data_IF_372129961879
#
_entry.id   IF_372129961879
#
_cell.length_a   1.000
_cell.length_b   1.000
_cell.length_c   1.000
_cell.angle_alpha   90.00
_cell.angle_beta   90.00
_cell.angle_gamma   90.00
#
_symmetry.space_group_name_H-M   'P 1'
#
loop_
_entity.id
_entity.type
_entity.pdbx_description
1 polymer ?
#
# COMPACT_ATOMS: atom_id res chain seq x y z
N UNK A 1 -18.59 2.67 -3.79
CA UNK A 1 -18.89 1.17 -3.50
C UNK A 1 -18.66 0.59 -4.92
N UNK A 2 -19.38 1.03 -6.05
CA UNK A 2 -19.45 0.53 -7.74
C UNK A 2 -17.85 0.00 -8.11
N UNK A 3 -16.90 0.72 -7.51
CA UNK A 3 -15.34 0.67 -8.45
C UNK A 3 -14.92 -0.29 -7.65
N UNK A 4 -14.75 -0.84 -6.24
CA UNK A 4 -14.21 -1.82 -5.80
C UNK A 4 -14.71 -3.16 -6.30
N UNK A 5 -16.36 -3.33 -6.38
CA UNK A 5 -16.68 -4.46 -7.41
C UNK A 5 -16.46 -4.39 -9.13
N UNK A 6 -16.34 -3.52 -9.58
CA UNK A 6 -15.80 -3.98 -10.83
C UNK A 6 -14.34 -4.14 -10.91
N UNK A 7 -13.33 -3.78 -9.66
CA UNK A 7 -11.52 -4.45 -9.89
C UNK A 7 -11.37 -5.75 -9.40
N UNK A 8 -12.55 -6.15 -8.36
CA UNK A 8 -12.36 -7.63 -7.76
C UNK A 8 -13.47 -8.81 -9.05
N UNK A 9 -13.80 -7.89 -9.66
CA UNK A 9 -14.85 -8.97 -10.54
C UNK A 9 -13.84 -9.13 -11.77
N UNK A 10 -12.99 -7.68 -12.56
CA UNK A 10 -11.81 -8.42 -13.18
C UNK A 10 -10.98 -9.27 -13.00
N UNK A 11 -10.41 -9.24 -12.06
CA UNK A 11 -9.26 -10.47 -11.42
C UNK A 11 -9.95 -11.83 -11.30
N UNK A 12 -11.29 -11.69 -10.67
CA UNK A 12 -11.82 -12.95 -11.16
C UNK A 12 -12.13 -13.95 -12.32
N UNK A 13 -12.33 -12.85 -13.43
CA UNK A 13 -13.09 -12.85 -14.50
C UNK A 13 -11.65 -13.41 -16.19
N UNK A 14 -10.09 -12.85 -15.48
CA UNK A 14 -9.03 -13.09 -15.93
C UNK A 14 -8.59 -14.95 -15.24
N UNK A 15 -9.20 -15.16 -13.73
CA UNK A 15 -8.62 -16.20 -13.53
C UNK A 15 -9.43 -17.63 -14.03
N UNK A 16 -10.72 -17.32 -14.26
CA UNK A 16 -11.49 -18.37 -15.00
C UNK A 16 -11.00 -18.47 -16.61
N UNK A 17 -10.50 -17.82 -17.11
CA UNK A 17 -10.23 -17.62 -18.75
C UNK A 17 -9.03 -18.52 -19.14
N UNK A 18 -7.99 -18.48 -18.00
CA UNK A 18 -6.92 -19.02 -18.94
C UNK A 18 -6.66 -20.94 -18.02
N UNK A 19 -7.72 -21.49 -17.30
CA UNK A 19 -7.64 -23.14 -17.11
C UNK A 19 -8.24 -23.65 -17.84
N UNK A 20 -8.69 -23.52 -19.02
CA UNK A 20 -9.58 -24.04 -20.20
C UNK A 20 -8.78 -24.75 -21.70
N UNK A 21 -7.74 -24.22 -21.51
CA UNK A 21 -6.52 -24.79 -22.75
C UNK A 21 -5.59 -25.07 -22.25
N UNK A 22 -5.32 -26.24 -21.93
CA UNK A 22 -4.30 -27.67 -22.13
C UNK A 22 -5.16 -29.04 -22.10
N UNK A 23 -5.55 -29.23 -23.12
CA UNK A 23 -5.60 -30.51 -23.35
C UNK A 23 -5.96 -30.71 -25.10
N UNK A 24 -5.06 -31.82 -25.66
CA UNK A 24 -4.78 -32.05 -27.07
C UNK A 24 -4.15 -31.12 -28.25
N UNK A 25 -3.30 -31.02 -27.60
CA UNK A 25 -2.42 -31.46 -28.46
C UNK A 25 -1.54 -33.05 -29.21
N UNK A 26 -1.87 -32.88 -30.30
CA UNK A 26 -1.86 -34.41 -31.55
C UNK A 26 -0.87 -35.03 -31.14
N UNK A 27 -1.39 -36.31 -31.32
CA UNK A 27 -0.01 -37.56 -30.98
C UNK A 27 0.50 -37.06 -32.29
N UNK A 28 1.54 -36.97 -31.98
CA UNK A 28 2.91 -37.18 -33.37
C UNK A 28 3.74 -37.63 -33.12
N UNK A 29 4.93 -38.51 -33.70
CA UNK A 29 5.77 -39.33 -32.78
C UNK A 29 6.44 -39.00 -31.49
N UNK A 30 6.77 -39.66 -30.51
CA UNK A 30 7.75 -39.52 -29.52
C UNK A 30 8.85 -39.53 -30.01
N UNK A 31 9.82 -38.64 -30.78
CA UNK A 31 11.10 -38.61 -30.72
C UNK A 31 11.52 -39.14 -29.52
N UNK A 32 12.85 -40.18 -29.01
CA UNK A 32 12.80 -40.39 -27.62
C UNK A 32 14.04 -39.67 -27.58
N UNK A 33 14.14 -38.26 -27.08
CA UNK A 33 15.31 -37.67 -27.01
C UNK A 33 15.64 -38.07 -25.53
N UNK A 34 16.59 -38.01 -25.03
CA UNK A 34 17.69 -38.89 -23.98
C UNK A 34 17.33 -37.81 -22.41
N UNK A 35 16.64 -39.15 -21.98
CA UNK A 35 15.98 -39.00 -20.53
C UNK A 35 16.08 -37.85 -19.49
N UNK A 36 17.73 -37.46 -19.81
CA UNK A 36 18.21 -35.93 -19.17
C UNK A 36 17.68 -34.82 -19.83
N UNK A 37 17.24 -34.68 -20.91
CA UNK A 37 16.60 -33.29 -21.11
C UNK A 37 15.38 -33.40 -20.64
N UNK A 38 14.88 -33.87 -20.44
CA UNK A 38 13.03 -33.77 -20.05
C UNK A 38 13.04 -33.60 -18.75
N UNK A 39 14.14 -34.50 -17.60
CA UNK A 39 13.86 -33.84 -16.52
C UNK A 39 14.34 -32.28 -16.16
N UNK A 40 15.21 -32.03 -17.08
CA UNK A 40 15.60 -30.72 -17.23
C UNK A 40 14.65 -29.58 -17.21
N UNK A 41 13.88 -30.11 -18.29
CA UNK A 41 13.40 -28.98 -18.59
C UNK A 41 11.53 -29.25 -17.88
N UNK A 42 11.52 -30.15 -17.00
CA UNK A 42 10.64 -30.10 -15.98
C UNK A 42 10.76 -29.67 -14.52
N UNK A 43 12.31 -29.39 -14.21
CA UNK A 43 12.48 -29.00 -12.97
C UNK A 43 12.62 -27.17 -13.56
N UNK A 44 13.19 -26.69 -14.56
CA UNK A 44 13.10 -25.44 -15.26
C UNK A 44 11.39 -25.07 -15.50
N UNK A 45 10.61 -25.50 -15.96
CA UNK A 45 9.27 -25.40 -15.22
C UNK A 45 8.40 -24.91 -14.38
N UNK A 46 8.99 -25.95 -13.27
CA UNK A 46 9.04 -26.38 -11.81
C UNK A 46 9.53 -24.83 -10.92
N UNK A 47 10.73 -24.62 -11.33
CA UNK A 47 11.41 -23.18 -10.73
C UNK A 47 10.59 -21.84 -11.12
N UNK A 48 10.25 -21.87 -12.68
CA UNK A 48 9.99 -21.02 -13.28
C UNK A 48 8.22 -20.70 -12.87
N UNK A 49 7.46 -21.48 -12.29
CA UNK A 49 6.15 -21.62 -11.73
C UNK A 49 6.03 -21.13 -10.38
N UNK A 50 7.01 -21.77 -9.41
CA UNK A 50 7.92 -21.03 -8.12
C UNK A 50 7.72 -19.76 -8.09
N UNK A 51 8.36 -18.85 -8.61
CA UNK A 51 9.03 -17.96 -9.23
C UNK A 51 8.28 -16.63 -9.43
N UNK A 52 6.75 -17.46 -10.63
CA UNK A 52 5.79 -16.54 -10.74
C UNK A 52 4.67 -16.48 -9.85
N UNK A 53 4.47 -17.55 -8.77
CA UNK A 53 3.37 -17.54 -7.64
C UNK A 53 3.84 -16.71 -6.61
N UNK A 54 5.64 -16.64 -6.18
CA UNK A 54 5.79 -15.66 -5.44
C UNK A 54 6.12 -14.36 -5.47
N UNK A 55 6.08 -13.93 -6.81
CA UNK A 55 5.59 -12.91 -7.22
C UNK A 55 4.35 -12.38 -7.79
N UNK A 56 3.45 -13.02 -7.96
CA UNK A 56 1.98 -13.06 -7.75
C UNK A 56 1.69 -12.47 -6.12
N UNK A 57 1.67 -13.26 -4.79
CA UNK A 57 1.77 -13.65 -4.01
C UNK A 57 1.96 -11.99 -3.39
N UNK A 58 3.60 -11.71 -3.77
CA UNK A 58 3.60 -10.30 -3.28
C UNK A 58 3.05 -8.93 -3.72
N UNK A 59 2.47 -8.70 -5.33
CA UNK A 59 1.78 -8.12 -5.87
C UNK A 59 -0.03 -8.19 -5.00
N UNK A 60 -0.52 -8.95 -4.63
CA UNK A 60 -1.83 -9.18 -4.18
C UNK A 60 -1.27 -8.41 -2.55
N UNK A 61 -0.92 -9.06 -1.95
CA UNK A 61 -0.25 -8.38 -0.45
C UNK A 61 -0.06 -6.91 -0.53
N UNK A 62 0.76 -6.24 -1.54
CA UNK A 62 1.00 -5.43 -1.62
C UNK A 62 -0.60 -4.57 -2.31
N UNK A 63 -1.59 -5.14 -2.97
CA UNK A 63 -2.19 -4.54 -3.10
C UNK A 63 -3.74 -4.57 -2.05
N UNK A 64 -3.52 -5.23 -1.42
CA UNK A 64 -4.30 -5.59 0.16
C UNK A 64 -4.17 -4.60 1.10
N UNK A 65 -3.12 -4.57 1.14
CA UNK A 65 -2.17 -3.26 2.18
C UNK A 65 -2.91 -2.20 2.27
N UNK A 66 -2.13 -1.99 0.25
CA UNK A 66 -2.25 -0.26 -0.16
C UNK A 66 -4.13 -0.26 0.10
N UNK A 67 -4.92 -1.15 -0.11
CA UNK A 67 -6.57 -0.80 0.44
C UNK A 67 -7.12 -0.78 1.37
N UNK A 68 -6.33 -1.67 2.17
CA UNK A 68 -6.33 -1.27 3.69
C UNK A 68 -6.24 0.28 4.44
N UNK A 69 -5.18 0.82 3.55
CA UNK A 69 -4.29 2.08 3.91
C UNK A 69 -5.65 3.16 3.34
N UNK A 70 -6.08 2.43 2.23
CA UNK A 70 -7.36 3.48 1.67
C UNK A 70 -8.20 3.35 2.41
N UNK A 71 -8.45 2.42 3.01
CA UNK A 71 -9.68 2.47 3.47
C UNK A 71 -9.86 3.25 5.03
N UNK A 72 -8.45 2.85 5.78
CA UNK A 72 -8.05 4.47 6.63
C UNK A 72 -8.41 5.23 6.83
N UNK A 73 -7.36 6.19 5.67
CA UNK A 73 -7.72 7.35 5.17
C UNK A 73 -9.31 7.63 4.98
N UNK A 74 -10.19 7.15 4.39
CA UNK A 74 -11.68 7.40 4.20
C UNK A 74 -12.35 7.51 5.44
N UNK A 75 -11.86 6.10 6.42
CA UNK A 75 -12.50 6.15 7.41
C UNK A 75 -12.11 7.30 8.61
N UNK A 76 -11.10 7.76 8.39
CA UNK A 76 -10.86 9.02 9.32
C UNK A 76 -11.63 10.36 8.49
N UNK A 77 -11.45 10.01 7.45
CA UNK A 77 -12.55 11.71 6.50
C UNK A 77 -13.54 11.86 7.53
N UNK A 78 -14.18 10.98 7.43
CA UNK A 78 -15.56 10.68 7.92
C UNK A 78 -15.57 10.51 10.41
N UNK A 79 -14.59 9.96 10.49
CA UNK A 79 -14.62 10.37 11.77
C UNK A 79 -13.12 11.40 12.63
N UNK A 80 -13.99 13.01 12.15
CA UNK A 80 -13.08 14.20 11.82
C UNK A 80 -12.60 14.05 13.31
N UNK A 81 -12.86 13.54 14.14
CA UNK A 81 -12.45 14.09 15.55
C UNK A 81 -11.52 13.77 16.43
N UNK A 82 -11.15 13.05 15.83
CA UNK A 82 -9.89 11.67 16.45
C UNK A 82 -7.83 12.60 16.87
N UNK A 83 -8.22 13.03 15.14
CA UNK A 83 -6.58 13.78 14.96
C UNK A 83 -6.63 15.01 14.22
N UNK A 84 -7.36 16.08 14.69
CA UNK A 84 -7.69 17.43 14.55
C UNK A 84 -6.17 18.01 14.47
N UNK A 85 -5.10 18.04 15.05
CA UNK A 85 -3.87 18.29 15.62
C UNK A 85 -2.97 18.02 14.26
N UNK A 86 -3.07 16.84 13.64
CA UNK A 86 -2.37 16.58 12.64
C UNK A 86 -2.75 17.21 11.33
N UNK A 87 -3.67 18.34 11.18
CA UNK A 87 -4.01 18.89 9.91
C UNK A 87 -2.91 19.74 9.45
N UNK A 88 -2.05 19.15 8.79
CA UNK A 88 -0.78 20.07 7.55
C UNK A 88 -1.31 20.05 6.52
N UNK A 89 -1.26 20.94 5.78
CA UNK A 89 -1.63 21.48 4.25
C UNK A 89 -0.13 21.45 3.60
N UNK A 90 -0.02 20.99 2.29
CA UNK A 90 1.49 20.43 1.53
C UNK A 90 0.53 21.51 -0.02
N UNK A 91 0.99 22.86 0.20
CA UNK A 91 0.54 23.23 -0.93
C UNK A 91 -0.81 23.79 -1.08
N UNK A 92 -0.98 23.59 -0.13
CA UNK A 92 -2.56 24.39 0.27
C UNK A 92 -3.43 23.12 -0.05
N UNK A 93 -3.22 21.66 -0.52
CA UNK A 93 -3.88 20.42 -0.02
C UNK A 93 -3.71 19.90 1.52
N UNK A 94 -5.04 19.30 1.96
CA UNK A 94 -4.96 18.81 2.87
C UNK A 94 -3.96 17.43 3.06
N UNK A 95 -3.34 17.11 4.16
CA UNK A 95 -2.22 15.80 3.86
C UNK A 95 -3.44 14.38 3.65
N UNK A 96 -4.38 14.31 4.08
CA UNK A 96 -5.27 13.10 3.96
C UNK A 96 -5.46 13.14 2.02
N UNK A 97 -5.70 13.96 1.39
CA UNK A 97 -5.39 13.80 0.03
C UNK A 97 -4.02 13.11 -0.62
N UNK A 98 -3.15 13.61 -0.18
CA UNK A 98 -1.90 12.89 -0.50
C UNK A 98 -1.68 12.20 -0.36
N UNK A 99 -2.24 11.50 1.47
CA UNK A 99 -2.64 10.00 0.91
C UNK A 99 -2.84 9.13 0.80
N UNK A 100 -4.04 9.62 0.47
CA UNK A 100 -4.89 8.42 -0.49
C UNK A 100 -3.95 8.52 -2.29
N UNK A 101 -3.74 9.75 -2.58
CA UNK A 101 -3.26 9.65 -3.63
C UNK A 101 -1.66 8.54 -4.07
N UNK A 102 -0.88 9.38 -2.87
CA UNK A 102 0.07 8.38 -2.85
C UNK A 102 -0.18 6.82 -2.38
N UNK A 103 -1.07 6.39 -1.63
CA UNK A 103 -1.37 5.00 -1.90
C UNK A 103 -1.81 4.65 -2.84
N UNK A 104 -2.93 5.53 -4.03
CA UNK A 104 -3.53 5.25 -5.54
C UNK A 104 -2.18 5.10 -6.34
N UNK A 105 -1.16 5.83 -6.20
CA UNK A 105 -0.20 5.62 -6.86
C UNK A 105 0.60 4.16 -6.23
N UNK A 106 0.98 3.89 -5.49
CA UNK A 106 1.54 2.65 -4.74
C UNK A 106 0.65 1.40 -5.81
N UNK A 107 -0.92 1.17 -5.62
CA UNK A 107 -1.89 0.10 -6.80
C UNK A 107 -1.09 0.01 -7.74
N UNK A 108 -0.97 1.91 -8.43
CA UNK A 108 -0.87 1.52 -9.92
C UNK A 108 0.44 1.20 -10.90
N UNK A 109 1.25 1.43 -9.48
CA UNK A 109 2.84 0.64 -10.02
C UNK A 109 3.16 -0.61 -9.70
N UNK A 110 1.82 -1.29 -8.51
CA UNK A 110 1.86 -2.65 -7.87
C UNK A 110 1.31 -3.75 -9.63
N UNK A 111 0.76 -2.45 -10.23
CA UNK A 111 -0.16 -3.51 -11.29
C UNK A 111 0.65 -3.04 -12.63
N UNK A 112 1.23 -2.01 -13.20
CA UNK A 112 2.25 -1.53 -13.95
C UNK A 112 3.80 -2.53 -13.71
N UNK A 113 4.31 -3.39 -12.53
CA UNK A 113 5.06 -4.48 -12.30
C UNK A 113 6.43 -3.48 -12.69
N UNK A 114 6.52 -2.16 -12.06
CA UNK A 114 7.47 -1.40 -12.06
C UNK A 114 8.33 -1.41 -11.00
N UNK A 115 8.82 -2.36 -10.33
CA UNK A 115 9.48 -3.03 -9.22
C UNK A 115 10.74 -1.89 -8.38
N UNK A 116 11.43 -1.30 -9.18
CA UNK A 116 12.28 0.17 -9.28
C UNK A 116 11.73 1.08 -8.56
N UNK A 117 10.73 1.72 -9.49
CA UNK A 117 9.73 3.03 -8.91
C UNK A 117 8.92 2.98 -8.10
N UNK A 118 8.33 1.31 -7.76
CA UNK A 118 7.54 0.59 -6.77
C UNK A 118 8.11 1.40 -4.74
N UNK A 119 9.64 0.64 -5.19
CA UNK A 119 10.82 0.80 -3.78
C UNK A 119 11.03 2.03 -3.66
N UNK A 120 10.87 2.89 -5.12
CA UNK A 120 11.66 4.21 -4.68
C UNK A 120 10.48 5.31 -4.06
N UNK A 121 9.02 5.13 -4.40
CA UNK A 121 7.85 5.66 -4.16
C UNK A 121 7.44 5.19 -2.29
N UNK A 122 8.22 4.11 -2.23
CA UNK A 122 7.57 2.99 -1.00
C UNK A 122 8.56 4.06 0.05
N UNK A 123 9.73 3.82 -0.35
CA UNK A 123 10.94 4.45 0.82
C UNK A 123 10.80 6.04 0.82
N UNK A 124 10.41 6.79 -0.29
CA UNK A 124 10.13 8.15 -0.06
C UNK A 124 8.91 8.26 1.13
N UNK A 125 7.52 7.23 0.59
CA UNK A 125 6.58 7.49 2.24
C UNK A 125 7.45 6.98 3.35
N UNK A 126 8.11 6.26 3.69
CA UNK A 126 8.71 5.82 5.14
C UNK A 126 9.50 7.09 5.51
N UNK A 127 10.24 8.05 4.90
CA UNK A 127 11.05 9.02 5.14
C UNK A 127 9.55 9.80 5.32
N UNK A 128 8.55 10.15 4.78
CA UNK A 128 7.54 10.74 5.24
C UNK A 128 6.67 11.07 6.40
N UNK A 129 6.33 9.28 6.44
CA UNK A 129 5.72 9.32 7.70
C UNK A 129 6.60 9.14 8.78
N UNK A 130 8.18 8.82 8.91
CA UNK A 130 9.29 8.92 9.85
C UNK A 130 9.22 10.10 10.35
N UNK A 131 9.20 11.32 9.42
CA UNK A 131 9.05 13.34 10.33
C UNK A 131 7.87 13.31 10.76
N UNK A 132 6.43 12.66 10.03
CA UNK A 132 5.32 12.81 11.23
C UNK A 132 5.03 12.19 12.33
N UNK A 133 6.04 11.02 12.52
CA UNK A 133 5.85 10.24 13.59
C UNK A 133 7.02 11.46 15.00
N UNK A 134 8.19 11.84 14.00
CA UNK A 134 9.18 12.47 14.67
C UNK A 134 7.97 14.37 15.43
N UNK A 135 7.40 14.78 14.24
CA UNK A 135 6.15 15.65 14.86
C UNK A 135 5.38 15.82 15.80
N UNK A 136 4.59 14.46 15.65
CA UNK A 136 3.84 13.95 16.85
C UNK A 136 4.58 13.44 18.03
N UNK A 137 5.44 12.91 18.41
CA UNK A 137 6.74 12.96 19.60
C UNK A 137 7.00 14.55 20.20
N UNK A 138 7.53 15.61 19.12
CA UNK A 138 7.95 16.69 19.66
C UNK A 138 6.89 17.30 20.11
N UNK A 139 5.71 17.35 19.20
CA UNK A 139 4.53 18.14 20.66
C UNK A 139 3.59 17.62 21.17
N UNK A 140 4.13 16.15 21.38
CA UNK A 140 3.03 15.46 22.58
C UNK A 140 1.88 14.76 21.85
N UNK A 141 1.41 14.74 20.99
CA UNK A 141 -0.18 14.61 20.19
C UNK A 141 -0.22 13.57 19.14
N UNK A 142 -0.49 12.29 19.75
CA UNK A 142 -0.69 11.40 19.23
C UNK A 142 -1.81 10.75 18.45
N UNK A 143 -1.46 10.24 17.03
CA UNK A 143 -2.55 9.93 16.32
C UNK A 143 -2.36 9.10 15.60
N UNK A 144 -3.27 7.86 16.44
CA UNK A 144 -3.61 6.23 16.33
C UNK A 144 -3.74 5.79 14.88
N UNK A 145 -4.45 6.67 14.44
CA UNK A 145 -5.04 6.56 12.92
C UNK A 145 -3.04 6.76 11.86
N UNK A 146 -2.57 8.02 12.05
CA UNK A 146 -1.65 8.15 11.67
C UNK A 146 -0.16 7.13 12.08
N UNK A 147 -0.67 6.41 13.09
CA UNK A 147 0.50 5.55 13.78
C UNK A 147 0.42 4.37 12.79
N UNK A 148 -0.80 4.11 12.79
CA UNK A 148 -1.20 2.95 11.55
C UNK A 148 -1.09 3.12 10.67
N UNK A 149 -1.08 3.96 9.61
CA UNK A 149 -0.89 3.95 8.20
C UNK A 149 0.68 4.08 7.94
N UNK A 150 1.15 4.63 9.25
CA UNK A 150 2.67 4.80 9.41
C UNK A 150 3.27 3.19 9.03
N UNK A 151 2.62 2.44 9.91
CA UNK A 151 2.87 1.14 10.22
C UNK A 151 2.89 0.11 9.44
N UNK A 152 1.41 0.43 8.19
CA UNK A 152 1.48 -0.05 7.41
C UNK A 152 2.46 0.16 6.16
N UNK A 153 2.55 1.45 5.75
CA UNK A 153 3.99 1.74 4.35
C UNK A 153 5.49 0.90 5.29
N UNK A 154 5.45 1.17 6.32
CA UNK A 154 6.69 0.43 7.28
C UNK A 154 6.78 -1.00 6.67
N UNK A 155 5.64 -1.80 6.94
CA UNK A 155 5.38 -3.07 6.03
C UNK A 155 5.68 -3.33 4.77
N UNK A 156 4.90 -2.34 4.04
CA UNK A 156 5.00 -2.64 2.67
C UNK A 156 6.14 -2.01 2.40
N UNK A 157 7.01 -1.47 2.60
CA UNK A 157 8.51 -1.32 2.69
C UNK A 157 9.42 -2.52 2.95
N UNK A 158 9.83 -3.08 3.92
CA UNK A 158 10.11 -4.36 4.50
C UNK A 158 9.61 -5.70 3.46
N UNK A 159 8.36 -5.78 3.17
CA UNK A 159 8.21 -6.79 2.12
C UNK A 159 8.73 -6.85 1.02
N UNK A 160 8.96 -5.36 0.35
CA UNK A 160 9.38 -4.93 -1.09
C UNK A 160 10.81 -4.31 -0.77
N UNK A 161 11.37 -5.16 0.21
CA UNK A 161 13.18 -4.34 0.40
C UNK A 161 14.04 -5.09 -0.22
N UNK A 162 14.86 -4.60 -1.20
CA UNK A 162 15.80 -5.14 -1.63
C UNK A 162 17.40 -5.07 -1.13
N UNK A 163 18.61 -5.42 -0.78
CA UNK A 163 19.33 -5.12 -0.22
C UNK A 163 20.50 -4.78 -1.56
N UNK A 164 20.27 -5.10 -2.24
CA UNK A 164 20.76 -4.61 -3.48
C UNK A 164 20.27 -3.38 -4.39
N UNK A 165 19.51 -2.81 -3.64
CA UNK A 165 19.01 -1.08 -4.00
C UNK A 165 18.35 -0.03 -2.74
N UNK A 166 19.32 -1.02 -1.68
CA UNK A 166 19.54 -0.01 -0.60
C UNK A 166 19.63 1.31 -0.46
N UNK A 167 20.66 1.73 -1.68
CA UNK A 167 21.61 3.34 -1.80
C UNK A 167 20.21 4.28 -2.72
N UNK A 168 19.57 3.33 -3.39
CA UNK A 168 18.17 3.98 -3.50
C UNK A 168 17.12 4.85 -2.79
N UNK A 169 16.71 3.49 -2.07
CA UNK A 169 15.76 3.90 -0.92
C UNK A 169 16.18 4.83 -0.13
N UNK A 170 17.37 4.86 0.05
CA UNK A 170 18.18 5.72 1.12
C UNK A 170 17.81 7.48 0.91
N UNK A 171 18.35 7.24 -0.71
CA UNK A 171 18.72 8.90 -1.56
C UNK A 171 16.77 9.19 -1.55
N UNK A 172 15.79 8.20 -2.05
CA UNK A 172 14.58 8.60 -2.06
C UNK A 172 14.04 8.68 -0.52
N UNK A 173 14.40 8.09 0.70
CA UNK A 173 14.10 8.56 2.02
C UNK A 173 14.66 10.34 2.39
N UNK A 174 15.59 10.44 1.63
CA UNK A 174 16.41 11.75 2.07
C UNK A 174 15.67 13.38 1.26
N UNK A 175 15.70 12.82 0.15
CA UNK A 175 15.08 13.35 -1.05
C UNK A 175 13.72 13.72 -0.05
N UNK A 176 12.90 12.76 0.11
CA UNK A 176 11.53 12.92 0.14
C UNK A 176 11.87 13.69 1.53
N UNK A 177 11.89 13.39 2.73
CA UNK A 177 12.04 13.80 3.92
C UNK A 177 12.56 15.65 3.88
N UNK A 178 13.51 16.12 2.76
CA UNK A 178 14.51 17.14 2.73
C UNK A 178 12.97 18.35 2.19
N UNK A 179 12.42 17.70 1.31
CA UNK A 179 11.16 17.89 0.55
C UNK A 179 9.87 18.11 1.27
N UNK A 180 9.67 16.87 2.13
CA UNK A 180 8.56 17.44 2.85
C UNK A 180 8.84 18.45 4.07
N UNK A 181 9.73 18.61 4.95
CA UNK A 181 10.30 19.32 5.36
C UNK A 181 9.95 21.11 4.96
N UNK A 182 10.43 21.19 4.28
CA UNK A 182 10.14 22.37 3.21
C UNK A 182 9.05 22.87 2.76
N UNK A 183 8.27 21.92 2.50
CA UNK A 183 6.85 22.49 2.37
C UNK A 183 5.66 22.12 2.75
N UNK A 184 5.52 21.17 4.13
CA UNK A 184 5.36 21.26 5.29
C UNK A 184 4.76 21.98 6.00
N UNK A 185 3.65 22.69 6.02
CA UNK A 185 3.51 23.60 7.11
C UNK A 185 2.37 22.92 7.94
N UNK A 186 2.76 22.21 9.18
CA UNK A 186 2.14 21.94 10.15
C UNK A 186 1.86 23.03 10.89
N UNK A 187 0.25 22.89 11.16
CA UNK A 187 -0.66 24.07 12.21
C UNK A 187 -0.89 23.00 13.60
N UNK A 188 -0.30 23.95 14.56
CA UNK A 188 -0.35 23.58 15.94
C UNK A 188 -1.94 23.93 16.56
N UNK A 189 -2.24 25.37 15.91
CA UNK A 189 -3.06 25.86 16.08
C UNK A 189 -4.30 24.59 16.54
N UNK A 190 -4.57 24.87 17.98
CA UNK A 190 -5.84 24.38 18.12
C UNK A 190 -7.61 24.60 17.83
N UNK A 191 -7.83 24.43 16.72
CA UNK A 191 -9.23 24.93 16.38
C UNK A 191 -10.13 23.76 17.52
N UNK A 192 -10.51 25.14 18.61
CA UNK A 192 -11.41 25.05 19.84
C UNK A 192 -12.58 25.56 19.25
N UNK A 193 -13.03 24.42 17.73
CA UNK A 193 -14.47 24.78 17.80
C UNK A 193 -15.03 23.45 17.01
N UNK A 194 -15.39 22.43 18.32
CA UNK A 194 -15.98 20.88 18.26
C UNK A 194 -16.78 21.20 19.56
N UNK A 195 -17.59 22.50 19.34
CA UNK A 195 -19.40 21.87 20.11
C UNK A 195 -20.26 22.55 19.44
N UNK A 196 -20.94 21.83 18.98
CA UNK A 196 -21.93 22.11 17.65
C UNK A 196 -21.91 22.25 16.39
N UNK A 197 -21.03 20.75 15.53
CA UNK A 197 -21.62 20.19 14.46
C UNK A 197 -21.51 18.67 14.19
N UNK A 198 -21.01 17.99 15.06
CA UNK A 198 -21.02 16.49 15.21
C UNK A 198 -22.89 15.94 15.29
N UNK A 199 -23.36 15.68 14.26
CA UNK A 199 -24.65 14.61 14.35
C UNK A 199 -24.77 13.95 15.18
N UNK A 200 -25.35 13.62 16.24
CA UNK A 200 -25.18 12.47 17.19
C UNK A 200 -24.72 10.71 16.43
N UNK A 201 -25.63 11.04 15.69
CA UNK A 201 -25.74 9.59 15.04
C UNK A 201 -24.08 9.21 14.21
N UNK A 202 -23.46 10.58 13.71
CA UNK A 202 -21.98 9.85 13.61
C UNK A 202 -21.19 9.47 14.58
N UNK A 203 -20.70 10.28 15.77
CA UNK A 203 -20.37 9.98 17.20
C UNK A 203 -20.14 8.07 17.52
N UNK A 204 -21.38 7.61 17.19
CA UNK A 204 -21.58 6.45 17.84
C UNK A 204 -21.30 5.07 16.65
N UNK A 205 -21.23 5.51 15.17
CA UNK A 205 -19.85 5.19 13.94
C UNK A 205 -18.92 5.15 14.52
N UNK A 206 -18.24 5.79 15.28
CA UNK A 206 -16.57 5.56 15.61
C UNK A 206 -16.18 4.95 16.70
N UNK A 207 -17.31 4.84 17.62
CA UNK A 207 -17.51 4.68 18.69
C UNK A 207 -17.53 3.00 18.64
N UNK A 208 -18.03 2.43 17.42
CA UNK A 208 -18.59 1.16 17.47
C UNK A 208 -17.55 0.49 17.13
N UNK A 209 -16.58 1.30 16.40
CA UNK A 209 -15.29 0.30 15.34
C UNK A 209 -13.93 0.49 16.24
N UNK A 210 -14.24 0.38 18.03
CA UNK A 210 -13.15 -0.28 18.95
C UNK A 210 -13.42 -1.56 19.06
N UNK A 211 -12.78 -2.52 17.90
CA UNK A 211 -13.00 -3.91 18.85
C UNK A 211 -11.58 -4.42 18.82
N UNK A 212 -11.12 -5.12 19.98
CA UNK A 212 -9.86 -5.81 20.40
C UNK A 212 -8.71 -5.17 20.53
N UNK A 213 -8.65 -4.25 21.22
CA UNK A 213 -7.00 -3.96 22.54
C UNK A 213 -7.92 -3.81 23.96
N UNK A 214 -8.63 -4.28 24.68
CA UNK A 214 -8.06 -4.84 26.12
C UNK A 214 -8.48 -6.32 26.04
#
# INVERSE_FOLDING_TARGET
>A
MLLLSRAAVCAKNIFLHHDTSRRTTKIGEPVMGDPTEMNLLQERSVARQASVRARHRKTIMNITLACIAVALEIYYSICAGACSYLKGTIFGIDLQYVGIAYMACIILLSVLKRDTLLIMLISAGVGIEFYLIGFQVWHDTYCPYCLAFAAIVFILFAMNFKRNRTTLCVLSMVAALIFFSIFFKGSLEPTYSYTLQTNPTERSLCESAEPLTA
#
